data_IF_032281872073
#
_entry.id   IF_032281872073
#
_cell.length_a   1.000
_cell.length_b   1.000
_cell.length_c   1.000
_cell.angle_alpha   90.00
_cell.angle_beta   90.00
_cell.angle_gamma   90.00
#
_symmetry.space_group_name_H-M   'P 1'
#
loop_
_entity.id
_entity.type
_entity.pdbx_description
1 polymer ?
#
# COMPACT_ATOMS: atom_id res chain seq x y z
N UNK A 1 -0.62 -34.06 56.07
CA UNK A 1 -0.37 -32.58 55.85
C UNK A 1 0.35 -32.25 54.17
N UNK A 2 -0.27 -32.40 53.52
CA UNK A 2 0.13 -32.25 51.72
C UNK A 2 -0.28 -31.28 51.19
N UNK A 3 1.13 -30.49 50.68
CA UNK A 3 0.66 -29.03 50.38
C UNK A 3 0.63 -29.19 48.86
N UNK A 4 -0.69 -28.51 47.92
CA UNK A 4 -0.57 -28.69 46.84
C UNK A 4 -0.20 -27.27 46.45
N UNK A 5 1.53 -27.43 45.34
CA UNK A 5 1.67 -26.61 44.65
C UNK A 5 0.73 -26.28 43.43
N UNK A 6 0.10 -24.95 43.55
CA UNK A 6 -0.49 -24.38 42.21
C UNK A 6 0.19 -24.12 41.40
N UNK A 7 0.08 -24.44 39.80
CA UNK A 7 1.01 -24.26 38.88
C UNK A 7 0.21 -22.95 38.77
N UNK A 8 0.01 -21.56 38.65
CA UNK A 8 -0.78 -20.48 38.06
C UNK A 8 -0.01 -20.83 36.48
N UNK A 9 -0.59 -20.80 35.37
CA UNK A 9 -0.28 -21.31 34.00
C UNK A 9 -0.53 -19.66 33.42
N UNK A 10 0.88 -18.99 32.51
CA UNK A 10 0.49 -17.98 32.56
C UNK A 10 -0.24 -18.67 31.07
N UNK A 11 -1.43 -17.38 30.63
CA UNK A 11 -2.07 -17.58 29.39
C UNK A 11 -1.22 -16.94 28.69
N UNK A 12 -0.20 -17.13 28.28
CA UNK A 12 -0.03 -16.19 26.64
C UNK A 12 -1.14 -15.41 26.17
N UNK A 13 -1.57 -14.36 26.31
CA UNK A 13 -2.30 -13.42 25.61
C UNK A 13 -2.13 -13.44 23.82
N UNK A 14 -2.96 -14.27 22.91
CA UNK A 14 -2.83 -14.04 21.60
C UNK A 14 -2.89 -12.72 21.69
N UNK A 15 -1.97 -11.95 20.81
CA UNK A 15 -1.40 -10.80 20.14
C UNK A 15 -3.17 -9.87 19.34
N UNK A 16 -3.70 -8.95 19.51
CA UNK A 16 -4.39 -8.32 19.64
C UNK A 16 -4.20 -8.27 17.78
N UNK A 17 -5.39 -8.43 17.13
CA UNK A 17 -4.84 -8.46 15.67
C UNK A 17 -4.42 -6.95 15.42
N UNK A 18 -3.88 -7.13 14.78
CA UNK A 18 -3.47 -5.61 14.15
C UNK A 18 -4.47 -4.95 13.53
N UNK A 19 -4.75 -3.80 14.67
CA UNK A 19 -5.62 -2.95 14.14
C UNK A 19 -5.90 -2.18 12.66
N UNK A 20 -6.65 -2.04 11.84
CA UNK A 20 -6.22 -1.98 10.64
C UNK A 20 -6.11 0.15 11.41
N UNK A 21 -4.74 0.19 10.10
CA UNK A 21 -4.13 1.54 10.88
C UNK A 21 -5.32 2.67 9.88
N UNK A 22 -5.77 2.80 10.89
CA UNK A 22 -7.03 3.93 10.80
C UNK A 22 -6.44 5.45 11.54
N UNK A 23 -5.30 6.31 10.74
CA UNK A 23 -5.73 7.58 11.89
C UNK A 23 -6.90 8.21 11.14
N UNK A 24 -8.00 7.60 12.17
CA UNK A 24 -8.93 9.01 11.93
C UNK A 24 -8.79 10.55 11.53
N UNK A 25 -9.25 11.03 10.71
CA UNK A 25 -8.92 12.40 10.28
C UNK A 25 -9.16 13.12 11.56
N UNK A 26 -8.73 13.03 12.57
CA UNK A 26 -8.54 13.55 13.93
C UNK A 26 -6.96 13.07 14.54
N UNK A 27 -6.26 12.73 13.78
CA UNK A 27 -5.10 11.96 13.86
C UNK A 27 -4.14 12.92 12.89
N UNK A 28 -3.15 13.89 13.59
CA UNK A 28 -2.12 14.94 12.81
C UNK A 28 -1.13 13.16 12.29
N UNK A 29 -1.03 14.26 10.91
CA UNK A 29 0.36 12.88 10.67
C UNK A 29 1.48 13.06 11.91
N UNK A 30 2.03 13.78 12.63
CA UNK A 30 3.04 13.83 13.52
C UNK A 30 2.70 12.72 14.39
N UNK A 31 1.48 12.48 14.88
CA UNK A 31 0.86 11.29 15.77
C UNK A 31 1.02 10.02 15.70
N UNK A 32 0.99 9.85 13.73
CA UNK A 32 1.09 8.14 13.23
C UNK A 32 2.43 8.04 14.33
N UNK A 33 2.60 7.21 14.67
CA UNK A 33 3.66 5.95 15.35
C UNK A 33 4.54 5.18 14.08
N UNK A 34 5.43 5.77 13.90
CA UNK A 34 6.25 5.13 12.93
C UNK A 34 7.67 4.57 14.14
N UNK A 35 7.93 3.31 13.70
CA UNK A 35 9.27 2.94 14.44
C UNK A 35 10.72 3.67 13.87
N UNK A 36 10.41 4.52 12.83
CA UNK A 36 11.56 5.03 12.31
C UNK A 36 10.71 6.49 12.86
N UNK A 37 11.42 6.68 14.05
CA UNK A 37 11.14 7.96 14.77
C UNK A 37 11.93 9.39 14.04
N UNK A 38 12.85 8.71 13.47
CA UNK A 38 13.86 10.05 13.28
C UNK A 38 13.43 10.57 11.88
N UNK A 39 12.54 9.54 10.97
CA UNK A 39 12.14 10.41 10.11
C UNK A 39 10.73 11.11 10.25
N UNK A 40 10.01 10.70 11.34
CA UNK A 40 8.82 11.46 11.74
C UNK A 40 8.87 12.63 12.67
N UNK A 41 10.38 12.74 13.34
CA UNK A 41 11.08 13.93 13.79
C UNK A 41 11.08 14.62 13.49
N UNK A 42 11.43 14.85 11.72
CA UNK A 42 12.17 15.35 11.12
C UNK A 42 11.71 15.72 9.92
N UNK A 43 10.70 14.54 9.19
CA UNK A 43 10.11 15.03 8.17
C UNK A 43 8.41 15.42 8.45
N UNK A 44 7.83 16.04 8.19
CA UNK A 44 6.38 16.75 8.13
C UNK A 44 5.74 16.03 6.89
N UNK A 45 4.43 16.42 7.09
CA UNK A 45 3.55 15.75 5.71
C UNK A 45 3.37 15.96 4.52
N UNK A 46 4.39 17.57 4.55
CA UNK A 46 5.07 18.02 3.43
C UNK A 46 6.66 17.22 2.82
N UNK A 47 6.78 17.13 3.24
CA UNK A 47 7.72 16.48 2.74
C UNK A 47 9.09 17.54 3.05
N UNK A 48 10.23 16.85 1.76
CA UNK A 48 10.80 17.88 1.35
C UNK A 48 10.76 19.26 0.54
N UNK A 49 9.15 19.39 1.16
CA UNK A 49 8.86 20.75 0.05
C UNK A 49 8.99 20.87 -1.09
N UNK A 50 8.82 22.02 -2.06
CA UNK A 50 9.33 22.01 -2.88
C UNK A 50 8.00 23.53 -3.35
N UNK A 51 7.40 23.17 -5.09
CA UNK A 51 6.52 24.20 -5.45
C UNK A 51 5.35 23.38 -4.68
N UNK A 52 4.06 24.34 -4.42
CA UNK A 52 3.01 24.19 -4.17
C UNK A 52 2.48 22.84 -4.67
N UNK A 53 2.72 22.60 -6.15
CA UNK A 53 2.04 21.03 -6.29
C UNK A 53 2.77 19.95 -6.06
N UNK A 54 4.10 20.00 -5.56
CA UNK A 54 4.90 19.06 -4.77
C UNK A 54 4.99 18.70 -3.26
N UNK A 55 4.43 19.82 -3.28
CA UNK A 55 3.32 20.02 -1.42
C UNK A 55 2.38 19.59 -1.76
N UNK A 56 0.92 19.79 -2.50
CA UNK A 56 0.22 18.72 -2.55
C UNK A 56 0.37 17.88 -2.63
N UNK A 57 1.17 17.11 -3.79
CA UNK A 57 1.61 15.73 -3.84
C UNK A 57 1.85 14.66 -2.55
N UNK A 58 2.89 15.49 -1.88
CA UNK A 58 3.35 14.95 -0.67
C UNK A 58 2.26 14.49 0.25
N UNK A 59 1.82 15.83 0.45
CA UNK A 59 0.74 16.00 1.72
C UNK A 59 -0.37 15.06 1.13
N UNK A 60 -0.91 14.69 -0.02
CA UNK A 60 -1.75 13.35 -0.65
C UNK A 60 -0.89 12.00 -0.31
N UNK A 61 0.35 11.62 -0.59
CA UNK A 61 1.07 10.86 -0.33
C UNK A 61 0.92 10.40 1.23
N UNK A 62 1.13 11.51 1.99
CA UNK A 62 0.96 11.18 3.55
C UNK A 62 -0.34 11.41 4.08
N UNK A 63 -1.48 11.31 3.66
CA UNK A 63 -2.48 11.28 4.04
C UNK A 63 -3.16 9.86 4.52
N UNK A 64 -2.64 9.61 5.47
CA UNK A 64 -3.21 8.18 6.97
C UNK A 64 -4.87 8.72 7.18
N UNK A 65 -5.53 9.28 6.58
CA UNK A 65 -6.72 9.49 6.69
C UNK A 65 -7.74 9.20 6.36
N UNK A 66 -7.98 8.05 5.06
CA UNK A 66 -8.56 7.62 4.22
C UNK A 66 -9.58 7.08 5.02
N UNK A 67 -10.94 7.62 5.19
CA UNK A 67 -12.14 7.22 6.04
C UNK A 67 -12.94 6.68 5.44
N UNK A 68 -14.00 5.78 6.22
CA UNK A 68 -15.18 5.20 5.54
C UNK A 68 -14.54 3.55 4.87
N UNK A 69 -15.52 2.82 4.38
CA UNK A 69 -15.59 1.81 3.86
C UNK A 69 -14.83 1.40 3.00
N UNK A 70 -13.82 0.46 2.91
CA UNK A 70 -12.87 0.48 1.58
C UNK A 70 -13.53 0.39 0.45
N UNK A 71 -13.69 0.60 -0.70
CA UNK A 71 -14.30 0.07 -1.83
C UNK A 71 -13.43 -0.67 -2.82
N UNK A 72 -13.94 -1.73 -2.97
CA UNK A 72 -12.88 -3.08 -4.00
C UNK A 72 -12.68 -2.80 -5.17
N UNK A 73 -11.94 -2.62 -5.26
CA UNK A 73 -11.02 -1.99 -6.76
C UNK A 73 -10.53 -3.47 -7.34
N UNK A 74 -10.17 -3.21 -8.43
CA UNK A 74 -10.01 -4.25 -9.99
C UNK A 74 -8.84 -3.86 -10.68
N UNK A 75 -8.18 -4.65 -11.39
CA UNK A 75 -7.61 -4.46 -12.37
C UNK A 75 -7.98 -3.53 -13.26
N UNK A 76 -9.35 -3.45 -13.58
CA UNK A 76 -10.14 -2.81 -14.50
C UNK A 76 -10.80 -1.67 -13.92
N UNK A 77 -10.51 -1.31 -12.60
CA UNK A 77 -11.02 0.06 -12.35
C UNK A 77 -9.68 0.78 -12.47
N UNK A 78 -8.47 0.28 -11.63
CA UNK A 78 -7.17 0.63 -12.21
C UNK A 78 -6.93 1.52 -13.57
N UNK A 79 -7.85 0.65 -14.45
CA UNK A 79 -7.49 1.19 -16.22
C UNK A 79 -8.19 2.20 -16.73
N UNK A 80 -9.90 1.83 -15.98
CA UNK A 80 -10.12 3.21 -15.69
C UNK A 80 -9.93 4.31 -15.50
N UNK A 81 -9.24 4.44 -14.16
CA UNK A 81 -8.85 5.33 -13.69
C UNK A 81 -7.78 6.25 -14.10
N UNK A 82 -7.01 5.53 -14.77
CA UNK A 82 -6.12 5.84 -16.22
C UNK A 82 -6.33 6.73 -17.00
N UNK A 83 -7.06 6.01 -17.72
CA UNK A 83 -8.41 6.59 -18.62
C UNK A 83 -8.67 7.65 -18.81
N UNK A 84 -9.79 7.62 -17.64
CA UNK A 84 -10.39 9.08 -16.62
C UNK A 84 -9.51 10.41 -16.72
N UNK A 85 -8.08 9.80 -16.20
CA UNK A 85 -7.05 11.30 -16.10
C UNK A 85 -6.49 11.26 -17.81
N UNK A 86 -6.36 10.41 -17.97
CA UNK A 86 -5.78 10.69 -19.77
C UNK A 86 -6.30 11.56 -20.31
N UNK A 87 -7.59 11.31 -20.58
CA UNK A 87 -8.40 11.84 -20.92
C UNK A 87 -8.87 13.34 -20.33
N UNK A 88 -8.68 13.41 -19.25
CA UNK A 88 -9.27 14.97 -18.66
C UNK A 88 -7.85 15.74 -18.82
N UNK A 89 -6.68 14.61 -19.00
CA UNK A 89 -5.23 15.21 -19.05
C UNK A 89 -5.25 16.22 -21.06
N UNK A 90 -6.30 15.13 -21.69
CA UNK A 90 -6.51 15.66 -23.34
C UNK A 90 -7.46 16.64 -23.39
N UNK A 91 -7.96 17.19 -22.37
CA UNK A 91 -8.69 18.47 -22.37
C UNK A 91 -8.53 19.36 -21.51
N UNK A 92 -6.96 18.89 -21.42
CA UNK A 92 -6.35 20.17 -21.16
C UNK A 92 -6.32 20.83 -19.28
N UNK A 93 -6.84 19.46 -18.74
CA UNK A 93 -7.09 19.48 -16.93
C UNK A 93 -5.63 19.04 -16.46
N UNK A 94 -5.07 20.27 -15.67
CA UNK A 94 -4.08 20.04 -14.93
C UNK A 94 -4.00 19.46 -13.69
N UNK A 95 -4.20 18.17 -13.30
CA UNK A 95 -4.62 17.58 -11.82
C UNK A 95 -3.25 17.73 -11.16
N UNK A 96 -2.14 18.55 -11.33
CA UNK A 96 -1.10 18.83 -10.93
C UNK A 96 -1.37 20.29 -9.62
N UNK A 97 -1.90 21.03 -10.53
CA UNK A 97 -2.57 22.50 -9.74
C UNK A 97 -3.33 22.20 -9.12
N UNK A 98 -4.63 21.42 -9.52
CA UNK A 98 -5.64 21.04 -8.82
C UNK A 98 -6.01 19.87 -8.71
N UNK A 99 -5.92 18.95 -7.38
CA UNK A 99 -5.69 17.68 -7.21
C UNK A 99 -7.89 17.22 -6.81
N UNK A 100 -8.28 18.08 -6.47
CA UNK A 100 -9.37 18.24 -6.14
C UNK A 100 -10.34 17.42 -7.04
N UNK A 101 -9.85 17.84 -8.33
CA UNK A 101 -10.49 17.29 -9.67
C UNK A 101 -9.97 15.61 -9.60
N UNK A 102 -9.26 15.15 -8.62
CA UNK A 102 -9.15 13.88 -8.59
C UNK A 102 -10.22 12.77 -7.78
N UNK A 103 -10.93 13.51 -6.91
CA UNK A 103 -11.76 12.97 -5.79
C UNK A 103 -12.63 11.67 -6.36
N UNK A 104 -13.73 12.43 -7.21
CA UNK A 104 -14.61 11.66 -7.56
C UNK A 104 -14.75 10.93 -9.19
N UNK A 105 -13.42 10.56 -9.32
CA UNK A 105 -13.02 10.42 -11.06
C UNK A 105 -13.80 9.33 -11.47
N UNK A 106 -13.75 8.00 -10.70
CA UNK A 106 -14.37 6.85 -11.40
C UNK A 106 -15.46 5.98 -10.42
N UNK A 107 -16.84 5.35 -11.20
CA UNK A 107 -17.55 4.70 -10.44
C UNK A 107 -17.07 2.89 -10.44
N UNK A 108 -16.95 1.99 -9.31
CA UNK A 108 -16.42 0.94 -9.75
C UNK A 108 -17.86 0.25 -9.90
N UNK A 109 -17.61 -0.83 -9.90
CA UNK A 109 -18.78 -1.68 -10.64
C UNK A 109 -20.14 -2.67 -9.31
N UNK A 110 -18.86 -1.96 -8.36
CA UNK A 110 -19.66 -2.52 -7.10
C UNK A 110 -20.61 -1.22 -6.76
N UNK A 111 -20.76 0.11 -7.40
CA UNK A 111 -21.50 1.70 -7.38
C UNK A 111 -20.86 2.66 -6.18
N UNK A 112 -19.80 2.22 -6.05
CA UNK A 112 -18.41 2.91 -5.21
C UNK A 112 -18.09 4.12 -5.74
N UNK A 113 -18.25 5.70 -5.61
CA UNK A 113 -17.78 6.35 -6.60
C UNK A 113 -15.82 6.63 -5.95
N UNK A 114 -15.25 6.31 -6.14
CA UNK A 114 -13.47 6.62 -6.01
C UNK A 114 -12.88 7.93 -6.61
N UNK A 115 -11.77 8.05 -6.11
CA UNK A 115 -10.86 9.14 -6.77
C UNK A 115 -9.77 8.78 -5.43
N UNK A 116 -8.78 10.21 -5.54
CA UNK A 116 -8.07 10.48 -4.94
C UNK A 116 -8.42 10.55 -3.21
N UNK A 117 -7.95 10.00 -2.52
CA UNK A 117 -8.22 10.54 -0.72
C UNK A 117 -9.45 9.31 -0.73
N UNK A 118 -9.38 8.05 -1.21
CA UNK A 118 -10.70 7.15 -0.73
C UNK A 118 -9.79 6.20 -0.33
N UNK A 119 -10.61 5.69 0.55
CA UNK A 119 -10.27 4.27 0.98
C UNK A 119 -10.42 3.13 0.42
N UNK A 120 -9.57 2.31 -0.03
CA UNK A 120 -9.70 1.24 -1.17
C UNK A 120 -8.82 -0.11 -0.64
N UNK A 121 -9.40 -1.28 -1.38
CA UNK A 121 -9.15 -2.63 -0.90
C UNK A 121 -8.88 -3.26 -2.55
N UNK A 122 -7.63 -4.01 -2.37
CA UNK A 122 -7.44 -4.63 -3.56
C UNK A 122 -7.14 -6.11 -3.42
N UNK A 123 -7.01 -6.82 -4.13
CA UNK A 123 -6.65 -8.14 -4.36
C UNK A 123 -5.43 -8.62 -5.33
N UNK A 124 -4.61 -9.12 -5.09
CA UNK A 124 -3.57 -9.69 -6.29
C UNK A 124 -3.20 -10.41 -6.24
N UNK A 125 -1.63 -10.92 -6.45
CA UNK A 125 -0.38 -11.25 -6.52
C UNK A 125 0.88 -10.40 -6.18
N UNK A 126 1.74 -10.40 -5.56
CA UNK A 126 2.56 -10.09 -5.53
C UNK A 126 3.87 -10.54 -6.78
N UNK A 127 4.44 -9.10 -7.35
CA UNK A 127 5.05 -9.43 -8.89
C UNK A 127 6.24 -9.17 -8.38
N UNK A 128 6.84 -8.32 -7.43
CA UNK A 128 8.01 -7.92 -7.02
C UNK A 128 7.91 -6.63 -5.94
N UNK A 129 8.95 -6.64 -4.63
CA UNK A 129 8.69 -5.51 -3.67
C UNK A 129 10.39 -5.04 -3.64
N UNK A 130 10.31 -4.29 -3.96
CA UNK A 130 12.05 -3.67 -3.19
C UNK A 130 11.93 -1.85 -2.86
N UNK A 131 12.58 -1.74 -2.21
CA UNK A 131 12.81 -0.20 -1.97
C UNK A 131 13.69 0.80 -3.33
N UNK A 132 13.00 1.29 -3.64
CA UNK A 132 13.65 2.44 -5.19
C UNK A 132 14.54 3.33 -4.17
N UNK A 133 15.22 4.03 -5.16
CA UNK A 133 16.01 5.30 -5.15
C UNK A 133 17.05 5.24 -3.47
N UNK A 134 16.94 4.40 -3.11
CA UNK A 134 17.30 4.17 -1.51
C UNK A 134 18.63 4.38 -1.58
N UNK A 135 19.87 4.30 -2.29
CA UNK A 135 21.29 5.05 -2.67
C UNK A 135 21.30 6.16 -2.48
N UNK A 136 20.15 6.69 -3.99
CA UNK A 136 21.04 8.27 -4.31
C UNK A 136 20.58 9.05 -3.64
N UNK A 137 19.14 9.47 -3.82
CA UNK A 137 18.50 11.18 -3.70
C UNK A 137 17.71 10.68 -2.68
N UNK A 138 17.17 9.57 -2.54
CA UNK A 138 15.45 9.50 -1.38
C UNK A 138 14.47 9.81 -2.48
N UNK A 139 13.37 10.02 -1.58
CA UNK A 139 11.91 10.11 -2.43
C UNK A 139 11.95 11.63 -1.49
N UNK A 140 11.46 12.38 -2.14
CA UNK A 140 10.66 13.82 -1.54
C UNK A 140 9.44 13.78 -0.47
N UNK A 141 9.04 13.16 -0.94
CA UNK A 141 7.57 12.85 0.16
C UNK A 141 8.55 11.93 1.85
N UNK A 142 9.25 11.50 2.01
CA UNK A 142 10.07 11.21 3.04
C UNK A 142 11.48 12.25 3.31
N UNK A 143 11.51 13.34 2.62
CA UNK A 143 12.74 14.62 2.74
C UNK A 143 13.79 14.08 2.39
N UNK A 144 13.69 13.33 1.11
CA UNK A 144 14.94 13.08 0.64
C UNK A 144 15.52 12.25 1.98
N UNK A 145 15.41 11.74 2.49
CA UNK A 145 16.49 10.79 3.65
C UNK A 145 16.77 9.30 2.41
N UNK A 146 17.82 9.33 3.08
CA UNK A 146 18.90 7.92 2.67
C UNK A 146 18.73 7.27 3.46
N UNK A 147 18.48 5.93 2.94
CA UNK A 147 18.50 4.35 3.69
C UNK A 147 17.00 3.42 3.22
N UNK A 148 17.60 2.34 3.26
CA UNK A 148 15.93 1.38 3.50
C UNK A 148 15.34 1.88 4.66
N UNK A 149 15.24 2.20 5.48
CA UNK A 149 14.60 2.62 7.04
C UNK A 149 13.65 4.08 6.28
N UNK A 150 14.34 5.05 5.79
CA UNK A 150 13.80 6.29 4.92
C UNK A 150 13.31 5.94 3.66
N UNK A 151 12.89 5.14 2.96
CA UNK A 151 12.46 4.75 1.66
C UNK A 151 10.86 3.92 1.50
N UNK A 152 9.84 4.09 0.88
CA UNK A 152 9.06 3.77 0.52
C UNK A 152 9.45 2.14 0.40
N UNK A 153 8.66 1.21 0.74
CA UNK A 153 8.62 -0.19 -0.21
C UNK A 153 7.84 -0.16 -1.28
N UNK A 154 8.07 0.01 -2.63
CA UNK A 154 7.17 -0.17 -3.78
C UNK A 154 6.83 -1.93 -4.07
N UNK A 155 5.54 -2.16 -3.95
CA UNK A 155 5.03 -4.08 -4.28
C UNK A 155 4.54 -3.68 -5.63
N UNK A 156 5.08 -4.02 -6.50
CA UNK A 156 4.37 -4.41 -7.98
C UNK A 156 3.14 -5.33 -8.11
N UNK A 157 1.97 -5.40 -7.90
CA UNK A 157 0.56 -6.22 -8.13
C UNK A 157 0.29 -6.89 -9.31
N UNK A 158 0.15 -7.72 -9.34
CA UNK A 158 -0.40 -8.70 -10.47
C UNK A 158 -1.39 -9.59 -10.71
N UNK A 159 -2.58 -9.89 -11.60
CA UNK A 159 -3.62 -10.47 -11.56
C UNK A 159 -3.16 -12.31 -11.59
N UNK A 160 -1.93 -12.18 -11.90
CA UNK A 160 -1.85 -14.15 -12.02
C UNK A 160 -0.28 -14.25 -11.57
N UNK A 161 -0.18 -14.78 -10.57
CA UNK A 161 1.16 -15.12 -10.37
C UNK A 161 1.50 -15.83 -11.17
N UNK A 162 1.69 -15.94 -12.69
CA UNK A 162 2.98 -16.15 -13.60
C UNK A 162 2.36 -15.09 -14.07
N UNK A 163 2.18 -13.99 -14.16
CA UNK A 163 2.84 -12.51 -14.68
C UNK A 163 4.06 -12.24 -14.44
N UNK A 164 5.09 -12.11 -15.83
CA UNK A 164 6.24 -11.57 -15.42
C UNK A 164 6.23 -10.11 -16.04
N UNK A 165 5.75 -9.53 -16.69
CA UNK A 165 5.43 -8.28 -17.34
C UNK A 165 5.12 -7.31 -16.30
N UNK A 166 5.81 -6.36 -15.94
CA UNK A 166 5.72 -4.96 -14.79
C UNK A 166 4.81 -4.35 -15.66
N UNK A 167 4.47 -4.36 -17.04
CA UNK A 167 3.65 -3.30 -17.21
C UNK A 167 2.20 -3.46 -16.98
N UNK A 168 1.52 -4.71 -16.85
CA UNK A 168 0.65 -5.23 -16.12
C UNK A 168 0.32 -4.73 -14.53
N UNK A 169 1.35 -4.34 -13.90
CA UNK A 169 1.49 -4.34 -12.60
C UNK A 169 0.38 -3.12 -12.29
N UNK A 170 -0.15 -3.16 -10.79
CA UNK A 170 -0.52 -1.92 -10.19
C UNK A 170 0.72 -1.90 -9.13
N UNK A 171 0.54 -0.40 -8.71
CA UNK A 171 0.82 -0.51 -7.63
C UNK A 171 1.05 0.03 -6.37
N UNK A 172 1.13 -0.64 -4.96
CA UNK A 172 1.25 -0.31 -3.72
C UNK A 172 2.36 -0.13 -3.19
N UNK A 173 2.00 1.35 -2.25
CA UNK A 173 3.30 1.58 -1.14
C UNK A 173 3.28 1.59 0.01
N UNK A 174 4.34 1.11 0.45
CA UNK A 174 4.51 1.06 2.60
C UNK A 174 4.91 2.38 2.61
N UNK A 175 5.02 3.43 3.25
CA UNK A 175 5.54 4.35 3.60
C UNK A 175 6.25 4.07 4.97
N UNK A 176 7.81 4.34 4.72
CA UNK A 176 8.49 4.64 6.52
C UNK A 176 7.83 5.12 7.34
N UNK A 177 6.39 5.79 7.32
CA UNK A 177 6.18 7.18 8.41
C UNK A 177 5.35 5.50 9.09
N UNK A 178 4.86 4.59 8.32
CA UNK A 178 4.09 3.49 9.04
C UNK A 178 4.22 2.31 8.49
N UNK A 179 5.28 1.83 9.01
CA UNK A 179 5.81 0.46 8.81
C UNK A 179 5.87 -0.79 9.77
N UNK A 180 5.21 -1.70 9.64
CA UNK A 180 5.28 -2.88 10.90
C UNK A 180 6.53 -3.75 10.56
N UNK A 181 7.40 -4.05 11.28
CA UNK A 181 8.37 -4.99 10.99
C UNK A 181 8.58 -5.65 10.47
N UNK A 182 7.00 -6.25 10.26
CA UNK A 182 7.29 -7.51 9.07
C UNK A 182 6.86 -7.16 7.88
N UNK A 183 6.58 -6.03 7.81
CA UNK A 183 6.18 -5.19 6.25
C UNK A 183 7.71 -5.21 5.49
N UNK A 184 8.21 -5.99 5.15
CA UNK A 184 9.59 -6.12 4.58
C UNK A 184 9.60 -6.68 2.72
N UNK A 185 9.93 -5.96 2.06
CA UNK A 185 10.16 -7.12 0.70
C UNK A 185 10.87 -8.03 0.87
N UNK A 186 11.47 -8.76 1.66
CA UNK A 186 11.56 -9.89 1.76
C UNK A 186 10.51 -10.97 2.25
N UNK A 187 9.09 -10.42 3.32
CA UNK A 187 8.45 -11.41 3.42
C UNK A 187 7.50 -11.24 2.25
N UNK A 188 7.49 -9.80 1.37
CA UNK A 188 6.24 -9.89 0.15
C UNK A 188 7.00 -10.71 -0.48
N UNK A 189 8.31 -10.98 -0.90
CA UNK A 189 8.77 -11.64 -1.52
C UNK A 189 8.18 -13.26 -1.57
N UNK A 190 8.55 -13.87 -0.33
CA UNK A 190 8.39 -14.68 0.14
C UNK A 190 6.71 -15.47 -0.07
N UNK A 191 5.67 -14.45 -0.16
CA UNK A 191 4.64 -14.93 -0.41
C UNK A 191 4.09 -14.81 -1.99
N UNK A 192 5.02 -14.40 -2.87
CA UNK A 192 5.36 -14.18 -4.39
C UNK A 192 5.74 -15.61 -4.44
N UNK A 193 6.35 -15.96 -4.19
CA UNK A 193 7.61 -17.34 -4.28
C UNK A 193 6.15 -18.61 -3.97
N UNK A 194 5.57 -18.54 -2.81
CA UNK A 194 5.15 -19.15 -2.34
C UNK A 194 3.05 -18.82 -3.25
N UNK A 195 3.16 -18.34 -4.02
CA UNK A 195 2.05 -17.74 -4.88
C UNK A 195 0.52 -17.73 -4.03
N UNK A 196 1.22 -16.83 -2.73
CA UNK A 196 0.09 -15.88 -1.84
C UNK A 196 -0.67 -15.02 -2.77
N UNK A 197 -1.76 -15.16 -3.06
CA UNK A 197 -3.07 -13.43 -2.87
C UNK A 197 -2.85 -13.26 -1.73
N UNK A 198 -2.49 -11.87 -1.72
CA UNK A 198 -2.57 -10.44 -1.02
C UNK A 198 -3.99 -10.01 -1.10
N UNK A 199 -4.38 -8.94 -0.32
CA UNK A 199 -5.35 -8.23 -0.08
C UNK A 199 -4.51 -6.87 0.57
N UNK A 200 -4.70 -5.88 0.01
CA UNK A 200 -3.85 -4.49 0.65
C UNK A 200 -5.23 -3.94 0.77
N UNK A 201 -5.20 -2.79 1.44
CA UNK A 201 -5.99 -1.67 2.10
C UNK A 201 -5.22 -0.46 2.37
N UNK A 202 -5.52 0.37 1.62
CA UNK A 202 -5.00 1.68 1.88
C UNK A 202 -5.74 3.00 1.30
N UNK A 203 -5.15 4.27 0.85
CA UNK A 203 -5.66 5.54 0.43
C UNK A 203 -5.28 4.76 -1.29
N UNK A 204 -6.15 5.65 -1.95
CA UNK A 204 -6.07 5.93 -3.94
C UNK A 204 -5.34 7.42 -3.67
N UNK A 205 -4.26 7.14 -4.99
CA UNK A 205 -3.45 7.82 -4.89
C UNK A 205 -3.24 8.15 -6.27
N UNK A 206 -3.02 9.10 -7.14
CA UNK A 206 -2.61 9.76 -8.21
C UNK A 206 -1.13 10.06 -8.47
N UNK A 207 -0.11 9.35 -9.01
CA UNK A 207 0.89 9.23 -8.86
C UNK A 207 1.24 10.54 -10.48
N UNK A 208 1.72 11.92 -9.79
CA UNK A 208 1.83 13.03 -10.89
C UNK A 208 2.85 12.86 -11.61
N UNK A 209 3.67 12.15 -10.97
CA UNK A 209 5.36 12.01 -11.28
C UNK A 209 5.54 11.05 -11.98
N UNK A 210 5.31 10.34 -12.30
CA UNK A 210 5.11 9.25 -13.44
C UNK A 210 4.40 8.90 -14.29
N UNK A 211 4.58 8.35 -15.31
CA UNK A 211 3.94 7.65 -16.61
C UNK A 211 3.58 6.90 -16.59
N UNK A 212 2.18 5.48 -17.18
CA UNK A 212 2.04 4.36 -17.22
C UNK A 212 2.88 3.93 -18.41
N UNK A 213 2.70 2.21 -18.50
CA UNK A 213 3.04 1.95 -20.05
C UNK A 213 2.51 2.22 -20.51
N UNK A 214 3.01 2.72 -22.29
CA UNK A 214 2.01 2.53 -23.33
C UNK A 214 2.69 2.50 -24.89
N UNK A 215 2.24 2.06 -25.51
CA UNK A 215 2.38 2.25 -27.16
C UNK A 215 4.26 1.43 -26.94
N UNK A 216 4.45 0.77 -26.35
CA UNK A 216 6.09 0.20 -26.34
C UNK A 216 6.81 0.72 -25.40
N UNK A 217 6.45 2.27 -24.87
CA UNK A 217 6.99 2.29 -23.89
C UNK A 217 6.59 2.03 -22.61
N UNK A 218 8.00 1.71 -21.99
CA UNK A 218 8.11 1.16 -20.73
C UNK A 218 8.74 2.16 -19.96
N UNK A 219 8.21 3.17 -18.84
CA UNK A 219 8.87 4.32 -18.27
C UNK A 219 9.83 3.63 -16.92
N UNK A 220 10.01 4.13 -15.95
CA UNK A 220 10.84 3.29 -14.69
C UNK A 220 9.85 4.48 -13.89
N UNK A 221 8.94 3.79 -12.79
CA UNK A 221 8.72 2.26 -12.61
C UNK A 221 7.81 1.84 -14.04
N UNK A 222 7.80 0.68 -14.29
CA UNK A 222 6.64 -0.11 -15.40
C UNK A 222 5.72 -0.39 -14.27
N UNK A 223 4.40 0.21 -14.73
CA UNK A 223 3.06 -0.13 -14.25
C UNK A 223 1.87 0.12 -15.16
N UNK A 224 0.76 -0.36 -14.95
CA UNK A 224 -0.17 -0.26 -16.10
C UNK A 224 -1.12 1.57 -16.09
N UNK A 225 -0.71 1.84 -14.59
CA UNK A 225 -1.16 2.72 -14.51
C UNK A 225 -0.36 3.49 -13.62
N UNK A 226 -0.79 5.04 -13.29
CA UNK A 226 -0.04 5.91 -12.30
C UNK A 226 -0.82 5.91 -10.91
N UNK A 227 -2.06 5.55 -10.86
CA UNK A 227 -3.25 5.20 -9.67
C UNK A 227 -2.43 4.13 -8.92
N UNK A 228 -2.00 4.48 -7.91
CA UNK A 228 -1.74 3.75 -6.61
C UNK A 228 -2.35 3.37 -5.65
N UNK A 229 -2.18 2.57 -4.58
CA UNK A 229 -2.35 2.42 -3.82
C UNK A 229 -1.24 3.14 -2.21
N UNK A 230 -1.23 4.31 -2.23
CA UNK A 230 -0.25 4.88 -1.07
C UNK A 230 -1.06 5.62 0.02
N UNK A 231 -0.48 5.78 1.06
CA UNK A 231 0.05 4.46 1.53
C UNK A 231 -0.79 3.32 1.89
N UNK A 232 -0.30 2.31 2.10
CA UNK A 232 -0.78 1.16 2.61
C UNK A 232 -1.32 1.12 3.98
N UNK A 233 -2.14 0.72 4.66
CA UNK A 233 -2.94 0.91 5.76
C UNK A 233 -2.77 -0.28 6.35
N UNK A 234 -3.12 -1.49 5.39
CA UNK A 234 -3.24 -3.27 5.92
C UNK A 234 -2.69 -4.34 5.02
N UNK A 235 -1.90 -5.30 5.56
CA UNK A 235 -1.80 -6.00 4.34
C UNK A 235 -1.96 -7.37 5.08
N UNK A 236 -3.15 -8.32 4.04
CA UNK A 236 -3.58 -9.74 4.14
C UNK A 236 -2.93 -10.70 3.32
N UNK A 237 -2.69 -11.48 3.80
CA UNK A 237 -2.59 -12.84 3.04
C UNK A 237 -4.00 -13.85 3.17
N UNK A 238 -4.34 -14.15 1.61
CA UNK A 238 -4.94 -15.11 1.75
C UNK A 238 -4.72 -17.01 2.01
N UNK A 239 -5.62 -17.32 2.45
CA UNK A 239 -5.62 -19.03 3.10
C UNK A 239 -5.22 -20.03 2.14
N UNK A 240 -5.72 -19.39 0.90
CA UNK A 240 -5.85 -20.59 -0.34
C UNK A 240 -4.56 -19.56 -1.81
N UNK A 241 -4.07 -20.52 -2.80
CA UNK A 241 -3.67 -19.86 -3.60
C UNK A 241 -4.60 -19.38 -5.01
N UNK A 242 -5.19 -19.08 -4.64
CA UNK A 242 -6.21 -18.84 -5.90
C UNK A 242 -7.09 -17.43 -5.48
N UNK A 243 -6.83 -16.47 -6.22
CA UNK A 243 -7.88 -14.93 -6.18
C UNK A 243 -8.68 -15.41 -6.35
N UNK A 244 -9.59 -16.02 -7.31
CA UNK A 244 -10.75 -16.24 -7.51
C UNK A 244 -11.85 -16.88 -6.22
N UNK A 245 -10.83 -17.16 -5.59
CA UNK A 245 -11.98 -17.91 -4.12
C UNK A 245 -11.09 -17.21 -2.98
N UNK A 246 -10.36 -15.74 -3.24
CA UNK A 246 -9.98 -15.22 -2.29
C UNK A 246 -10.73 -13.78 -2.42
N UNK A 247 -12.40 -14.03 -2.19
CA UNK A 247 -13.15 -12.99 -2.57
C UNK A 247 -12.55 -11.21 -1.37
N UNK A 248 -12.65 -10.63 -2.32
CA UNK A 248 -11.69 -9.51 -1.70
C UNK A 248 -12.99 -8.24 -0.65
N UNK A 249 -14.19 -8.96 -0.48
CA UNK A 249 -15.03 -8.03 0.37
C UNK A 249 -15.38 -9.03 0.88
N UNK A 250 -14.95 -9.83 1.87
CA UNK A 250 -15.26 -11.31 2.55
C UNK A 250 -14.13 -11.50 3.37
N UNK A 251 -13.87 -11.50 4.96
CA UNK A 251 -13.01 -11.60 5.42
C UNK A 251 -12.26 -13.22 5.73
N UNK A 252 -12.93 -13.74 5.85
CA UNK A 252 -13.16 -15.20 6.16
C UNK A 252 -11.80 -15.61 5.33
N UNK A 253 -11.35 -15.64 4.94
CA UNK A 253 -10.05 -16.09 4.05
C UNK A 253 -8.55 -14.98 4.10
N UNK A 254 -9.01 -13.94 4.64
CA UNK A 254 -7.84 -13.02 4.77
C UNK A 254 -7.31 -13.07 6.27
N UNK A 255 -6.07 -13.20 6.59
CA UNK A 255 -5.19 -12.86 7.99
C UNK A 255 -4.07 -11.96 7.77
N UNK A 256 -4.36 -10.95 8.80
CA UNK A 256 -3.17 -10.40 8.71
C UNK A 256 -1.66 -10.41 8.30
N UNK A 257 -0.76 -9.77 7.69
CA UNK A 257 0.61 -10.63 6.96
C UNK A 257 1.16 -10.93 8.57
N UNK A 258 1.35 -9.61 9.68
CA UNK A 258 2.35 -10.16 11.15
C UNK A 258 2.08 -11.35 11.40
N UNK A 259 0.46 -12.03 11.33
CA UNK A 259 -0.34 -12.93 12.39
C UNK A 259 -0.39 -14.33 11.08
N UNK A 260 -0.12 -13.77 10.17
CA UNK A 260 0.32 -15.06 8.75
C UNK A 260 1.56 -15.67 8.72
N UNK A 261 2.47 -14.62 8.72
CA UNK A 261 3.96 -15.23 9.26
C UNK A 261 4.40 -15.53 10.07
N UNK A 262 3.83 -14.90 11.53
CA UNK A 262 4.11 -15.90 12.24
C UNK A 262 3.78 -16.93 12.68
N UNK A 263 2.50 -17.99 11.92
CA UNK A 263 1.10 -18.72 11.78
C UNK A 263 2.63 -19.96 10.57
N UNK A 264 3.27 -19.48 10.09
CA UNK A 264 3.99 -20.03 8.62
C UNK A 264 5.63 -19.84 8.92
N UNK A 265 5.74 -19.40 9.87
CA UNK A 265 7.51 -19.19 9.70
C UNK A 265 8.32 -20.44 9.45
N UNK A 266 7.49 -21.85 9.74
CA UNK A 266 8.60 -22.91 9.54
C UNK A 266 8.60 -22.96 7.61
N UNK A 267 7.42 -22.50 6.60
CA UNK A 267 7.45 -22.65 5.65
C UNK A 267 8.37 -21.54 4.90
N UNK A 268 8.55 -20.36 5.46
CA UNK A 268 9.51 -19.93 4.74
C UNK A 268 10.83 -20.13 4.39
N UNK A 269 11.24 -19.29 3.53
CA UNK A 269 12.52 -20.13 2.84
C UNK A 269 13.55 -19.10 3.78
N UNK A 270 14.88 -20.28 4.24
CA UNK A 270 15.93 -19.57 4.93
C UNK A 270 16.54 -18.64 3.82
N UNK A 271 17.06 -17.05 4.98
CA UNK A 271 17.42 -15.95 4.28
C UNK A 271 18.70 -16.46 3.21
#
# INVERSE_FOLDING_TARGET
>A
MLAFLGIAGLAIGRPAPAEDFQPGCTLPFDQIKSENLEIDAECGIEGAGGSDEKVAENRAKNNFCATGSAASLSFVSFKKLQQKTDEGKADGVNFKADRTLLREIHTTSDGDTVGEGSRVRFAAFVLKADHSNHKKDGEKVNCNRKGRPFNDVHIALVEKSTTKDQCKSVTAEISPHFRPDDWTPGALKDLKDLKKPVRITGQLFFDSSHAPCHDGVKPNPKRQSVWEIHPAYRIEVCSVNSLSACNVNTDSKWTDLDVWLAEHAEEMPDE
#
